data_IF_730484826192
#
_entry.id   IF_730484826192
#
_cell.length_a   1.000
_cell.length_b   1.000
_cell.length_c   1.000
_cell.angle_alpha   90.00
_cell.angle_beta   90.00
_cell.angle_gamma   90.00
#
_symmetry.space_group_name_H-M   'P 1'
#
loop_
_entity.id
_entity.type
_entity.pdbx_description
1 polymer ?
#
# COMPACT_ATOMS: atom_id res chain seq x y z
N UNK A 1 -0.33 -2.97 30.39
CA UNK A 1 0.96 -2.56 30.40
C UNK A 1 1.34 -2.27 29.14
N UNK A 2 2.11 -1.17 28.57
CA UNK A 2 2.84 -0.72 27.34
C UNK A 2 3.95 -1.52 27.71
N UNK A 3 4.43 -2.11 26.75
CA UNK A 3 5.94 -2.59 26.74
C UNK A 3 6.80 -1.12 25.85
N UNK A 4 7.65 -0.65 26.11
CA UNK A 4 8.00 0.21 24.98
C UNK A 4 9.00 -0.39 24.10
N UNK A 5 8.85 -0.55 22.87
CA UNK A 5 9.67 -1.58 21.65
C UNK A 5 10.49 -1.35 21.39
N UNK A 6 11.45 -2.38 21.43
CA UNK A 6 12.97 -2.50 21.30
C UNK A 6 13.51 -1.75 20.07
N UNK A 7 14.61 -0.40 20.40
CA UNK A 7 14.59 -0.06 19.13
C UNK A 7 15.84 -0.13 18.93
N UNK A 8 16.50 -0.48 18.09
CA UNK A 8 17.77 -0.99 17.35
C UNK A 8 18.07 0.28 16.62
N UNK A 9 19.14 1.17 16.34
CA UNK A 9 20.38 2.19 15.68
C UNK A 9 21.15 1.90 14.62
N UNK A 10 21.32 1.94 13.46
CA UNK A 10 22.47 1.59 12.71
C UNK A 10 23.23 2.71 12.76
N UNK A 11 24.46 2.90 12.77
CA UNK A 11 25.22 4.18 12.30
C UNK A 11 25.99 4.20 10.59
N UNK A 12 25.56 4.79 9.89
CA UNK A 12 25.92 4.76 8.46
C UNK A 12 26.90 6.35 8.05
N UNK A 13 27.77 5.61 7.20
CA UNK A 13 28.38 6.96 6.38
C UNK A 13 28.09 7.15 5.28
N UNK A 14 27.86 8.03 4.59
CA UNK A 14 27.49 8.72 3.69
C UNK A 14 28.72 9.59 2.88
N UNK A 15 28.58 10.38 1.65
CA UNK A 15 29.50 10.83 1.39
C UNK A 15 29.00 12.29 1.70
N UNK A 16 29.41 13.81 1.22
CA UNK A 16 29.75 14.59 1.52
C UNK A 16 28.49 15.32 0.78
N UNK A 17 28.56 15.34 -0.11
CA UNK A 17 27.72 15.52 -1.22
C UNK A 17 26.18 15.08 -0.51
N UNK A 18 25.85 13.86 -0.23
CA UNK A 18 24.56 13.28 -0.09
C UNK A 18 24.03 13.76 0.92
N UNK A 19 25.43 13.71 2.33
CA UNK A 19 24.67 14.80 3.50
C UNK A 19 24.31 15.84 3.36
N UNK A 20 25.13 16.75 2.83
CA UNK A 20 25.13 18.60 2.09
C UNK A 20 23.33 18.20 1.67
N UNK A 21 23.02 17.46 0.82
CA UNK A 21 21.45 17.49 0.26
C UNK A 21 20.80 17.42 0.84
N UNK A 22 20.82 16.26 2.11
CA UNK A 22 19.75 16.00 3.05
C UNK A 22 19.35 17.63 3.90
N UNK A 23 20.48 18.02 4.00
CA UNK A 23 20.89 18.52 5.53
C UNK A 23 20.07 19.68 4.98
N UNK A 24 20.32 20.69 3.46
CA UNK A 24 19.51 21.37 3.07
C UNK A 24 18.00 21.31 3.31
N UNK A 25 17.51 20.27 2.38
CA UNK A 25 16.07 19.29 2.51
C UNK A 25 15.16 19.58 3.85
N UNK A 26 16.38 18.85 4.92
CA UNK A 26 15.99 18.87 6.04
C UNK A 26 15.62 20.39 6.65
N UNK A 27 16.33 21.47 6.75
CA UNK A 27 15.74 22.49 6.67
C UNK A 27 14.70 23.35 6.27
N UNK A 28 14.33 23.07 4.87
CA UNK A 28 13.25 23.59 4.12
C UNK A 28 12.18 23.04 4.84
N UNK A 29 12.20 21.62 5.21
CA UNK A 29 10.86 21.00 6.17
C UNK A 29 10.76 21.32 7.68
N UNK A 30 12.01 22.09 8.31
CA UNK A 30 12.18 22.66 9.53
C UNK A 30 12.49 20.73 10.52
N UNK A 31 13.20 19.58 9.90
CA UNK A 31 13.40 18.51 10.62
C UNK A 31 15.45 18.88 10.67
N UNK A 32 15.62 17.72 11.57
CA UNK A 32 16.65 17.45 11.31
C UNK A 32 17.39 16.65 10.00
N UNK A 33 18.67 16.61 10.44
CA UNK A 33 19.52 15.70 9.05
C UNK A 33 18.97 14.40 9.29
N UNK A 34 19.24 14.02 10.49
CA UNK A 34 19.84 12.53 10.87
C UNK A 34 17.37 12.16 10.86
N UNK A 35 16.68 13.14 10.60
CA UNK A 35 15.50 13.10 10.94
C UNK A 35 14.49 13.24 9.29
N UNK A 36 15.20 13.70 8.69
CA UNK A 36 14.65 13.39 7.04
C UNK A 36 15.61 11.91 6.60
N UNK A 37 17.12 11.88 7.14
CA UNK A 37 17.48 10.77 6.53
C UNK A 37 16.73 9.73 7.12
N UNK A 38 16.11 9.26 8.22
CA UNK A 38 15.53 8.24 8.89
C UNK A 38 13.58 8.20 7.85
N UNK A 39 13.74 9.28 7.50
CA UNK A 39 11.93 8.95 6.82
C UNK A 39 12.37 8.52 5.27
N UNK A 40 13.62 9.03 4.90
CA UNK A 40 13.88 8.59 3.38
C UNK A 40 14.60 7.00 3.62
N UNK A 41 14.73 6.77 4.19
CA UNK A 41 15.31 5.13 5.06
C UNK A 41 14.48 4.37 5.18
N UNK A 42 12.91 4.50 6.19
CA UNK A 42 11.55 4.54 5.84
C UNK A 42 11.28 4.15 4.80
N UNK A 43 11.26 5.06 4.44
CA UNK A 43 10.27 4.90 3.16
C UNK A 43 10.81 4.38 1.89
N UNK A 44 12.26 4.06 1.70
CA UNK A 44 13.13 3.39 0.64
C UNK A 44 12.88 1.90 0.83
N UNK A 45 13.36 1.74 2.41
CA UNK A 45 13.39 -0.08 2.79
C UNK A 45 11.59 -0.16 2.60
N UNK A 46 10.56 0.46 2.72
CA UNK A 46 9.29 0.16 2.31
C UNK A 46 9.20 0.06 0.70
N UNK A 47 9.08 0.40 0.21
CA UNK A 47 9.79 0.60 -1.11
C UNK A 47 10.11 -0.65 -1.86
N UNK A 48 11.64 -1.00 -1.60
CA UNK A 48 12.10 -2.50 -1.62
C UNK A 48 11.82 -3.12 -0.97
N UNK A 49 11.64 -3.21 0.44
CA UNK A 49 11.64 -4.94 1.01
C UNK A 49 10.42 -4.96 1.08
N UNK A 50 9.23 -3.58 1.46
CA UNK A 50 7.81 -4.29 1.67
C UNK A 50 7.67 -4.62 -0.17
N UNK A 51 8.22 -4.63 -1.32
CA UNK A 51 7.66 -4.87 -2.44
C UNK A 51 8.68 -6.41 -2.41
N UNK A 52 9.37 -7.39 -1.70
CA UNK A 52 9.68 -8.65 -1.53
C UNK A 52 9.41 -9.20 -0.37
N UNK A 53 8.36 -8.63 0.65
CA UNK A 53 7.53 -8.70 1.83
C UNK A 53 6.31 -9.27 0.96
N UNK A 54 5.65 -7.94 0.78
CA UNK A 54 4.27 -8.24 -0.02
C UNK A 54 4.44 -8.98 -1.30
N UNK A 55 4.49 -10.22 -1.44
CA UNK A 55 4.11 -11.52 -2.77
C UNK A 55 4.15 -10.41 -3.56
N UNK A 56 4.68 -11.11 -4.85
CA UNK A 56 4.48 -10.35 -6.33
C UNK A 56 3.12 -10.36 -6.21
N UNK A 57 2.64 -8.82 -6.61
CA UNK A 57 1.17 -8.91 -7.04
C UNK A 57 0.81 -9.61 -8.84
N UNK A 58 0.85 -10.83 -7.93
CA UNK A 58 0.02 -11.96 -8.26
C UNK A 58 -0.77 -12.03 -7.32
N UNK A 59 -1.99 -11.20 -7.52
CA UNK A 59 -3.13 -11.62 -6.49
C UNK A 59 -4.27 -12.09 -7.17
N UNK A 60 -3.59 -13.75 -7.60
CA UNK A 60 -4.52 -14.13 -8.36
C UNK A 60 -5.68 -14.71 -7.65
N UNK A 61 -5.63 -14.54 -6.20
CA UNK A 61 -6.84 -14.86 -5.69
C UNK A 61 -8.03 -13.94 -5.69
N UNK A 62 -7.13 -12.22 -5.75
CA UNK A 62 -8.14 -11.24 -5.88
C UNK A 62 -8.96 -10.88 -7.63
N UNK A 63 -7.59 -11.46 -8.60
CA UNK A 63 -8.57 -11.79 -10.12
C UNK A 63 -9.19 -12.63 -9.96
N UNK A 64 -9.33 -14.07 -9.38
CA UNK A 64 -10.44 -14.57 -9.43
C UNK A 64 -11.66 -14.23 -8.81
N UNK A 65 -11.77 -13.46 -7.95
CA UNK A 65 -12.82 -12.88 -6.90
C UNK A 65 -13.07 -11.93 -7.84
N UNK A 66 -12.40 -11.12 -8.64
CA UNK A 66 -13.24 -9.54 -9.02
C UNK A 66 -13.77 -10.68 -10.40
N UNK A 67 -12.80 -11.55 -11.20
CA UNK A 67 -13.59 -11.96 -12.72
C UNK A 67 -14.91 -13.10 -12.03
N UNK A 68 -14.97 -13.08 -10.60
CA UNK A 68 -16.39 -14.11 -10.43
C UNK A 68 -17.47 -13.00 -10.24
N UNK A 69 -17.16 -11.85 -9.68
CA UNK A 69 -18.00 -11.08 -9.41
C UNK A 69 -18.53 -10.46 -10.42
N UNK A 70 -17.38 -9.54 -11.42
CA UNK A 70 -17.68 -9.38 -12.89
C UNK A 70 -18.69 -10.37 -13.64
N UNK A 71 -19.01 -12.20 -13.95
CA UNK A 71 -19.59 -12.63 -14.27
C UNK A 71 -20.86 -12.59 -13.38
N UNK A 72 -20.92 -12.50 -11.93
CA UNK A 72 -22.70 -12.16 -11.88
C UNK A 72 -22.80 -10.33 -11.57
N UNK A 73 -22.05 -9.38 -12.01
CA UNK A 73 -22.46 -8.07 -12.02
C UNK A 73 -24.11 -7.95 -13.19
N UNK A 74 -24.88 -7.41 -12.63
CA UNK A 74 -26.67 -6.94 -13.59
C UNK A 74 -27.48 -8.40 -13.12
N UNK A 75 -27.02 -9.62 -13.15
CA UNK A 75 -27.76 -10.66 -12.20
C UNK A 75 -28.15 -10.93 -10.94
N UNK A 76 -27.91 -9.54 -9.96
CA UNK A 76 -28.45 -9.77 -8.83
C UNK A 76 -27.60 -8.88 -7.82
N UNK A 77 -28.51 -8.91 -6.51
CA UNK A 77 -27.73 -8.30 -5.60
C UNK A 77 -26.71 -8.67 -5.14
N UNK A 78 -25.86 -7.50 -4.28
CA UNK A 78 -24.95 -7.84 -3.43
C UNK A 78 -24.86 -9.53 -2.22
N UNK A 79 -26.03 -9.62 -1.78
CA UNK A 79 -26.22 -10.86 -1.07
C UNK A 79 -26.59 -11.83 -2.23
N UNK A 80 -26.78 -11.85 -3.34
CA UNK A 80 -27.12 -13.13 -3.92
C UNK A 80 -25.45 -12.89 -4.69
N UNK A 81 -25.02 -12.71 -5.05
CA UNK A 81 -23.19 -12.43 -5.46
C UNK A 81 -22.96 -13.21 -4.49
N UNK A 82 -22.55 -12.51 -2.90
CA UNK A 82 -21.85 -13.12 -2.29
C UNK A 82 -22.58 -15.03 -1.47
N UNK A 83 -23.22 -14.75 -1.64
CA UNK A 83 -23.89 -16.56 -2.06
C UNK A 83 -23.08 -17.21 -2.79
N UNK A 84 -23.12 -16.81 -3.99
CA UNK A 84 -22.74 -17.10 -5.21
C UNK A 84 -21.47 -17.38 -5.89
N UNK A 85 -20.75 -16.46 -4.80
CA UNK A 85 -19.08 -16.35 -5.19
C UNK A 85 -18.39 -16.69 -4.17
N UNK A 86 -18.96 -16.73 -2.83
CA UNK A 86 -18.27 -16.49 -1.52
C UNK A 86 -17.54 -15.24 -1.23
N UNK A 87 -17.28 -14.36 -2.01
CA UNK A 87 -16.65 -13.47 -1.79
C UNK A 87 -17.60 -12.40 -0.70
N UNK A 88 -16.78 -11.98 0.28
CA UNK A 88 -17.26 -11.11 1.10
C UNK A 88 -17.81 -9.73 0.82
N UNK A 89 -19.31 -9.60 1.37
CA UNK A 89 -20.30 -8.01 0.83
C UNK A 89 -19.15 -6.62 0.34
N UNK A 90 -18.52 -6.26 1.45
CA UNK A 90 -17.55 -5.38 1.41
C UNK A 90 -16.48 -5.22 0.23
N UNK A 91 -15.70 -6.24 -0.61
CA UNK A 91 -15.19 -6.48 -1.34
C UNK A 91 -15.96 -6.59 -2.32
N UNK A 92 -17.04 -7.28 -2.68
CA UNK A 92 -18.08 -7.16 -3.47
C UNK A 92 -18.65 -5.60 -3.83
N UNK A 93 -18.87 -5.14 -2.49
CA UNK A 93 -19.01 -3.33 -3.03
C UNK A 93 -18.25 -2.58 -3.68
N UNK A 94 -17.08 -3.02 -3.08
CA UNK A 94 -15.22 -1.90 -3.84
C UNK A 94 -15.60 -2.41 -5.23
N UNK A 95 -15.51 -3.53 -5.97
CA UNK A 95 -15.41 -4.25 -6.98
C UNK A 95 -16.84 -3.45 -7.76
N UNK A 96 -17.91 -3.73 -7.59
CA UNK A 96 -18.82 -2.69 -8.43
C UNK A 96 -19.23 -1.40 -8.34
N UNK A 97 -18.66 -1.24 -7.31
CA UNK A 97 -18.52 0.68 -7.32
C UNK A 97 -17.44 1.40 -7.94
N UNK A 98 -15.81 0.07 -7.87
CA UNK A 98 -14.73 1.17 -9.04
C UNK A 98 -15.49 0.55 -10.16
N UNK A 99 -16.20 -0.23 -11.07
CA UNK A 99 -16.01 -0.69 -12.18
C UNK A 99 -17.81 0.85 -12.40
N UNK A 100 -18.51 0.65 -11.91
CA UNK A 100 -19.54 1.67 -11.92
C UNK A 100 -18.77 3.11 -12.42
N UNK A 101 -17.92 3.68 -11.20
CA UNK A 101 -16.50 4.76 -11.61
C UNK A 101 -15.73 5.16 -13.06
N UNK A 102 -15.85 3.41 -13.31
CA UNK A 102 -14.99 3.54 -14.63
C UNK A 102 -15.75 3.90 -15.82
N UNK A 103 -17.04 3.06 -15.97
CA UNK A 103 -18.05 3.15 -17.07
C UNK A 103 -18.76 3.96 -16.93
N UNK A 104 -18.83 5.14 -15.70
CA UNK A 104 -19.46 6.66 -16.50
C UNK A 104 -17.89 8.04 -16.87
N UNK A 105 -17.24 7.42 -17.80
CA UNK A 105 -16.04 7.61 -18.41
C UNK A 105 -16.41 7.57 -19.95
N UNK A 106 -16.91 6.69 -20.15
CA UNK A 106 -17.39 5.80 -21.86
C UNK A 106 -18.08 6.89 -22.31
#
# INVERSE_FOLDING_TARGET
MFEPAERKQFAIQVSPKVYEAVAKRAREQGLSPTGLAKLLFDAAFAARIGQERAAPVDDAELDRQVTLVFACAGHGDVAAIKKATGVAEATIERILKAWRKTGAKA
#
